data_IF_010189333941
#
_entry.id   IF_010189333941
#
_cell.length_a   1.000
_cell.length_b   1.000
_cell.length_c   1.000
_cell.angle_alpha   90.00
_cell.angle_beta   90.00
_cell.angle_gamma   90.00
#
_symmetry.space_group_name_H-M   'P 1'
#
loop_
_entity.id
_entity.type
_entity.pdbx_description
1 polymer ?
#
# COMPACT_ATOMS: atom_id res chain seq x y z
N UNK A 1 11.48 -3.71 -4.67
CA UNK A 1 10.47 -2.77 -4.52
C UNK A 1 8.91 -3.33 -4.73
N UNK A 2 8.04 -3.49 -5.60
CA UNK A 2 6.79 -4.01 -5.55
C UNK A 2 6.94 -5.61 -5.31
N UNK A 3 7.83 -6.62 -6.03
CA UNK A 3 7.66 -7.74 -5.94
C UNK A 3 8.55 -8.21 -4.87
N UNK A 4 9.16 -7.69 -4.30
CA UNK A 4 9.93 -7.70 -3.14
C UNK A 4 9.29 -7.41 -2.10
N UNK A 5 8.48 -6.32 -1.47
CA UNK A 5 7.54 -6.05 -0.69
C UNK A 5 6.39 -7.10 -0.49
N UNK A 6 5.66 -7.99 -1.62
CA UNK A 6 4.60 -8.47 -1.76
C UNK A 6 5.19 -10.08 -1.26
N UNK A 7 6.50 -10.12 -1.78
CA UNK A 7 7.37 -11.75 -1.12
C UNK A 7 7.48 -11.60 0.31
N UNK A 8 8.16 -10.52 0.87
CA UNK A 8 8.35 -10.20 2.36
C UNK A 8 7.12 -10.23 3.33
N UNK A 9 5.89 -9.89 2.79
CA UNK A 9 4.82 -9.82 3.52
C UNK A 9 4.16 -11.62 3.80
N UNK A 10 4.44 -11.79 2.20
CA UNK A 10 4.03 -13.45 1.95
C UNK A 10 4.32 -14.34 3.01
N UNK A 11 6.07 -14.22 3.10
CA UNK A 11 6.83 -14.86 3.87
C UNK A 11 6.48 -14.69 4.98
N UNK A 12 6.64 -13.35 5.75
CA UNK A 12 6.32 -12.85 7.26
C UNK A 12 4.70 -14.16 7.26
N UNK A 13 3.86 -13.89 6.42
CA UNK A 13 2.48 -14.68 6.67
C UNK A 13 2.48 -16.04 6.91
N UNK A 14 3.16 -16.18 6.04
CA UNK A 14 4.12 -17.91 5.94
C UNK A 14 4.11 -18.46 7.18
N UNK A 15 5.48 -17.90 7.67
CA UNK A 15 6.08 -17.85 9.07
C UNK A 15 5.00 -17.91 9.95
N UNK A 16 3.88 -16.91 9.93
CA UNK A 16 3.61 -17.19 11.56
C UNK A 16 1.88 -18.18 11.30
N UNK A 17 1.88 -18.27 9.94
CA UNK A 17 0.72 -19.50 9.71
C UNK A 17 1.46 -20.92 10.12
N UNK A 18 2.19 -20.92 9.71
CA UNK A 18 3.03 -22.30 10.11
C UNK A 18 3.32 -22.62 11.63
N UNK A 19 3.32 -21.45 12.18
CA UNK A 19 3.94 -21.51 13.79
C UNK A 19 2.62 -22.19 14.79
N UNK A 20 3.00 -22.18 15.59
CA UNK A 20 1.62 -22.48 17.03
C UNK A 20 1.06 -21.76 17.13
N UNK A 21 1.49 -20.52 17.00
CA UNK A 21 0.35 -19.57 17.32
C UNK A 21 -0.80 -19.32 16.38
N UNK A 22 -0.54 -19.57 14.92
CA UNK A 22 -1.49 -18.96 14.40
C UNK A 22 -2.51 -19.00 14.72
N UNK A 23 -3.54 -19.99 15.34
CA UNK A 23 -4.45 -20.17 15.94
C UNK A 23 -5.22 -19.04 16.38
N UNK A 24 -3.87 -18.62 16.87
CA UNK A 24 -4.55 -17.15 17.92
C UNK A 24 -3.70 -15.65 17.13
N UNK A 25 -3.55 -15.53 16.19
CA UNK A 25 -3.01 -14.64 15.39
C UNK A 25 -4.19 -13.78 14.67
N UNK A 26 -3.52 -12.51 14.82
CA UNK A 26 -4.20 -11.24 13.57
C UNK A 26 -3.27 -10.36 13.27
N UNK A 27 -2.80 -10.54 12.06
CA UNK A 27 -1.93 -9.46 10.83
C UNK A 27 -3.07 -8.27 10.40
N UNK A 28 -2.72 -7.46 10.36
CA UNK A 28 -3.49 -6.45 9.91
C UNK A 28 -2.02 -5.60 9.43
N UNK A 29 -2.37 -5.57 7.69
CA UNK A 29 -1.76 -4.89 6.97
C UNK A 29 -2.25 -3.74 6.37
N UNK A 30 -1.41 -2.15 6.40
CA UNK A 30 -1.99 -0.89 6.16
C UNK A 30 -0.87 -0.30 5.53
N UNK A 31 -0.75 0.70 4.25
CA UNK A 31 0.26 1.79 3.58
C UNK A 31 0.27 2.67 4.87
N UNK A 32 1.69 3.60 5.11
CA UNK A 32 1.27 4.61 5.71
C UNK A 32 0.81 5.80 5.11
N UNK A 33 0.85 5.72 3.75
CA UNK A 33 -0.17 6.74 2.68
C UNK A 33 -0.28 6.25 1.65
N UNK A 34 -0.85 7.15 1.17
CA UNK A 34 -1.10 6.68 -0.60
C UNK A 34 -0.86 7.31 -1.42
N UNK A 35 0.45 8.44 -1.44
CA UNK A 35 1.25 9.00 -2.34
C UNK A 35 0.20 9.34 -3.04
N UNK A 36 -0.47 10.49 -2.56
CA UNK A 36 -1.77 11.02 -4.07
C UNK A 36 -2.21 10.64 -4.92
N UNK A 37 -3.04 9.08 -4.41
CA UNK A 37 -2.78 8.02 -5.89
C UNK A 37 -4.00 8.26 -6.53
N UNK A 38 -3.95 7.49 -8.25
CA UNK A 38 -4.82 7.73 -8.70
C UNK A 38 -6.07 6.77 -8.41
N UNK A 39 -7.21 7.78 -7.75
CA UNK A 39 -8.19 6.44 -7.04
C UNK A 39 -9.72 7.49 -7.74
N UNK A 40 -10.40 6.77 -8.01
CA UNK A 40 -11.60 7.38 -8.78
C UNK A 40 -12.56 7.45 -7.52
N UNK A 41 -12.43 7.07 -5.89
CA UNK A 41 -13.09 7.80 -5.24
C UNK A 41 -12.46 8.36 -4.24
N UNK A 42 -11.47 8.42 -4.03
CA UNK A 42 -10.43 9.59 -3.24
C UNK A 42 -8.95 8.72 -3.37
N UNK A 43 -8.04 10.12 -3.41
CA UNK A 43 -7.13 9.89 -4.04
C UNK A 43 -5.97 9.59 -2.10
N UNK A 44 -6.18 9.72 -1.54
CA UNK A 44 -5.88 8.91 0.05
C UNK A 44 -6.41 7.47 0.33
N UNK A 45 -7.22 6.78 -0.38
CA UNK A 45 -7.26 5.45 -0.23
C UNK A 45 -6.31 4.46 -0.37
N UNK A 46 -6.00 3.74 0.30
CA UNK A 46 -4.98 2.90 0.26
C UNK A 46 -5.48 1.49 0.10
N UNK A 47 -4.72 0.41 -0.05
CA UNK A 47 -5.02 -1.35 -0.20
C UNK A 47 -4.61 -1.62 1.71
N UNK A 48 -5.62 -2.22 2.10
CA UNK A 48 -5.76 -2.75 3.59
C UNK A 48 -5.90 -4.47 3.41
N UNK A 49 -5.28 -4.83 4.51
CA UNK A 49 -5.62 -6.48 4.45
C UNK A 49 -5.60 -6.92 6.14
N UNK A 50 -6.08 -7.72 6.38
CA UNK A 50 -6.72 -8.37 7.78
C UNK A 50 -6.84 -10.00 7.27
N UNK A 51 -5.34 -10.25 8.15
CA UNK A 51 -5.25 -12.03 8.33
C UNK A 51 -5.57 -12.79 9.48
N UNK A 52 -6.28 -13.77 9.60
CA UNK A 52 -6.27 -14.40 10.90
C UNK A 52 -6.93 -15.18 10.14
N UNK A 53 -6.90 -16.74 10.77
CA UNK A 53 -7.80 -17.76 11.32
C UNK A 53 -9.52 -17.82 11.15
N UNK A 54 -9.68 -16.17 11.78
CA UNK A 54 -11.33 -15.86 12.16
C UNK A 54 -11.29 -14.72 11.09
N UNK A 55 -10.56 -14.18 10.24
CA UNK A 55 -10.80 -13.37 8.73
C UNK A 55 -11.92 -14.03 7.60
N UNK A 56 -12.99 -13.21 7.40
CA UNK A 56 -13.70 -13.85 6.07
C UNK A 56 -12.88 -14.58 5.24
N UNK A 57 -12.87 -15.35 4.49
CA UNK A 57 -12.18 -15.85 3.46
C UNK A 57 -12.61 -15.52 2.16
N UNK A 58 -11.73 -15.01 1.09
CA UNK A 58 -11.93 -14.51 0.09
C UNK A 58 -13.03 -13.19 -0.13
N UNK A 59 -13.23 -12.54 1.23
CA UNK A 59 -14.42 -11.92 1.29
C UNK A 59 -13.45 -10.30 0.81
N UNK A 60 -14.14 -9.23 -0.04
CA UNK A 60 -13.92 -8.41 -0.26
C UNK A 60 -14.86 -7.03 1.08
N UNK A 61 -14.57 -6.34 1.89
CA UNK A 61 -15.22 -5.72 2.90
C UNK A 61 -15.37 -4.04 2.56
N UNK A 62 -16.63 -3.74 1.69
CA UNK A 62 -17.02 -2.44 1.51
C UNK A 62 -16.99 -1.03 2.50
N UNK A 63 -17.00 -1.93 3.31
CA UNK A 63 -17.60 -0.81 4.70
C UNK A 63 -16.19 0.21 5.05
N UNK A 64 -16.62 1.17 5.06
CA UNK A 64 -14.85 2.52 5.28
C UNK A 64 -14.51 2.49 6.34
N UNK A 65 -13.45 1.96 6.43
CA UNK A 65 -12.19 2.46 7.30
C UNK A 65 -11.26 2.71 7.22
N UNK A 66 -10.85 3.55 8.08
CA UNK A 66 -9.67 4.46 8.56
C UNK A 66 -8.32 3.72 9.17
N UNK A 67 -7.31 5.00 9.26
CA UNK A 67 -6.52 4.00 10.28
C UNK A 67 -6.60 4.14 11.43
N UNK A 68 -7.69 4.42 12.42
CA UNK A 68 -8.07 4.44 13.65
C UNK A 68 -9.07 3.57 14.23
N UNK A 69 -9.64 2.78 12.95
CA UNK A 69 -10.57 1.49 12.71
C UNK A 69 -9.38 0.21 12.68
N UNK A 70 -7.95 0.55 12.70
CA UNK A 70 -7.26 -0.21 12.20
C UNK A 70 -6.30 -0.84 14.20
N UNK A 71 -6.46 0.57 14.19
CA UNK A 71 -5.51 1.07 15.46
C UNK A 71 -6.94 0.35 16.73
N UNK A 72 -8.04 0.72 16.75
CA UNK A 72 -9.00 0.18 17.35
C UNK A 72 -9.56 -1.46 17.36
N UNK A 73 -9.33 -2.00 16.26
CA UNK A 73 -9.06 -3.57 15.78
C UNK A 73 -8.46 -4.14 16.57
N UNK A 74 -6.99 -3.77 17.15
CA UNK A 74 -5.88 -4.55 17.27
C UNK A 74 -6.01 -4.10 18.96
N UNK A 75 -6.41 -2.97 19.56
CA UNK A 75 -6.67 -2.81 20.96
C UNK A 75 -7.24 -3.57 21.34
N UNK A 76 -8.55 -3.96 20.72
CA UNK A 76 -9.82 -5.12 21.40
C UNK A 76 -9.04 -6.28 21.71
N UNK A 77 -8.63 -7.32 21.22
CA UNK A 77 -8.16 -8.40 21.47
C UNK A 77 -6.69 -8.49 22.36
N UNK A 78 -6.06 -7.12 22.56
CA UNK A 78 -4.98 -7.14 23.62
C UNK A 78 -5.65 -6.23 24.65
N UNK A 79 -6.59 -6.26 24.56
CA UNK A 79 -7.25 -5.79 25.86
C UNK A 79 -6.87 -4.92 26.67
N UNK A 80 -5.96 -3.71 25.18
CA UNK A 80 -5.88 -2.57 25.38
C UNK A 80 -6.59 -1.32 26.00
N UNK A 81 -6.66 -0.52 26.47
CA UNK A 81 -7.66 1.34 26.18
C UNK A 81 -7.15 1.49 25.09
N UNK A 82 -7.97 2.35 24.81
CA UNK A 82 -7.82 3.73 23.64
C UNK A 82 -7.04 4.80 24.43
N UNK A 83 -6.00 5.08 23.55
CA UNK A 83 -5.24 6.30 24.09
C UNK A 83 -5.94 7.54 24.15
N UNK A 84 -6.94 7.89 22.98
CA UNK A 84 -7.84 9.08 23.19
C UNK A 84 -9.39 8.49 23.16
N UNK A 85 -10.06 10.00 22.31
CA UNK A 85 -11.35 9.84 22.16
C UNK A 85 -11.61 9.55 20.65
N UNK A 86 -10.99 9.95 19.98
CA UNK A 86 -10.73 9.24 18.37
C UNK A 86 -10.28 7.83 17.85
N UNK A 87 -9.86 7.16 18.51
CA UNK A 87 -9.42 5.74 18.75
C UNK A 87 -10.80 4.87 19.44
N UNK A 88 -11.44 5.09 20.98
CA UNK A 88 -12.37 5.11 21.20
C UNK A 88 -13.54 5.14 20.92
N UNK A 89 -13.58 6.22 19.91
CA UNK A 89 -14.99 6.30 18.98
C UNK A 89 -14.76 5.20 17.50
N UNK A 90 -13.94 5.31 17.16
CA UNK A 90 -13.21 4.66 15.68
C UNK A 90 -14.20 2.81 15.34
N UNK A 91 -14.64 2.86 14.45
CA UNK A 91 -15.53 1.27 14.18
C UNK A 91 -14.14 0.33 13.65
N UNK A 92 -14.62 -0.48 14.78
CA UNK A 92 -13.67 -1.85 14.71
C UNK A 92 -13.98 -2.60 13.33
N UNK A 93 -12.82 -3.13 12.61
CA UNK A 93 -13.10 -4.44 11.64
C UNK A 93 -13.77 -5.31 11.77
N UNK A 94 -14.92 -5.43 12.44
CA UNK A 94 -15.99 -6.77 13.01
C UNK A 94 -16.43 -7.34 11.55
N UNK A 95 -16.49 -6.49 10.44
CA UNK A 95 -16.70 -6.90 9.23
C UNK A 95 -15.82 -8.28 8.25
N UNK A 96 -14.74 -7.36 8.69
CA UNK A 96 -13.70 -8.59 8.24
C UNK A 96 -13.53 -9.51 9.11
N UNK A 97 -14.83 -10.10 10.00
CA UNK A 97 -14.25 -11.30 10.97
C UNK A 97 -15.49 -12.16 11.52
N UNK A 98 -15.13 -13.66 11.87
CA UNK A 98 -16.32 -14.46 11.70
C UNK A 98 -15.75 -14.88 13.47
N UNK A 99 -17.11 -15.15 14.10
CA UNK A 99 -16.82 -15.24 15.60
C UNK A 99 -16.27 -16.63 15.77
N UNK A 100 -15.85 -17.99 14.64
CA UNK A 100 -15.62 -19.03 14.67
C UNK A 100 -14.02 -18.88 13.79
N UNK A 101 -13.02 -19.70 13.55
CA UNK A 101 -12.24 -19.78 12.25
C UNK A 101 -12.47 -20.12 11.31
N UNK A 102 -12.50 -19.18 10.46
CA UNK A 102 -13.13 -19.94 8.58
C UNK A 102 -12.35 -20.57 7.82
N UNK A 103 -10.72 -20.54 8.20
CA UNK A 103 -9.86 -21.02 7.66
C UNK A 103 -8.41 -20.46 8.57
N UNK A 104 -8.01 -22.40 9.13
CA UNK A 104 -6.81 -22.36 9.55
C UNK A 104 -5.47 -23.09 8.47
N UNK A 105 -5.67 -23.16 7.68
CA UNK A 105 -4.64 -23.72 7.23
C UNK A 105 -3.47 -22.77 6.35
N UNK A 106 -2.24 -23.22 7.21
CA UNK A 106 -0.96 -22.51 6.90
C UNK A 106 -0.90 -22.44 5.48
N UNK A 107 -0.01 -20.76 5.01
CA UNK A 107 -0.40 -20.08 4.40
C UNK A 107 1.07 -20.22 3.73
N UNK A 108 1.32 -20.27 1.81
CA UNK A 108 2.67 -20.69 1.36
C UNK A 108 2.75 -19.39 0.75
N UNK A 109 3.79 -18.74 0.93
CA UNK A 109 4.41 -17.49 0.25
C UNK A 109 4.67 -17.79 -1.30
N UNK A 110 3.89 -16.71 -2.33
CA UNK A 110 3.84 -17.30 -3.50
C UNK A 110 5.45 -16.22 -3.96
N UNK A 111 5.78 -16.75 -4.43
CA UNK A 111 7.78 -16.57 -5.05
C UNK A 111 7.79 -15.81 -6.39
N UNK A 112 7.66 -14.49 -6.26
CA UNK A 112 7.42 -14.09 -7.79
C UNK A 112 8.49 -14.83 -9.23
N UNK A 113 7.88 -14.09 -10.38
CA UNK A 113 8.61 -14.90 -11.26
C UNK A 113 9.91 -14.13 -11.82
N UNK A 114 9.98 -13.07 -11.64
CA UNK A 114 10.68 -12.07 -12.46
C UNK A 114 11.69 -11.67 -11.22
N UNK A 115 12.98 -11.74 -11.81
CA UNK A 115 14.14 -11.14 -10.92
C UNK A 115 13.78 -10.12 -10.14
N UNK A 116 14.44 -10.42 -8.57
CA UNK A 116 13.57 -9.31 -7.91
C UNK A 116 15.34 -8.15 -7.88
N UNK A 117 16.36 -8.47 -8.50
CA UNK A 117 17.27 -7.87 -8.56
C UNK A 117 17.19 -7.07 -9.96
N UNK A 118 16.43 -7.34 -11.27
CA UNK A 118 16.66 -6.52 -12.30
C UNK A 118 16.25 -5.23 -12.13
N UNK A 119 16.93 -4.44 -13.44
CA UNK A 119 17.14 -3.43 -12.83
C UNK A 119 16.41 -2.79 -14.61
N UNK A 120 16.21 -1.23 -15.05
CA UNK A 120 16.14 -0.92 -16.11
C UNK A 120 17.08 -0.52 -16.61
N UNK A 121 17.38 -0.84 -18.26
CA UNK A 121 18.03 -0.51 -19.17
C UNK A 121 18.23 1.12 -19.34
N UNK A 122 19.44 1.05 -19.91
CA UNK A 122 19.77 2.77 -19.72
C UNK A 122 18.63 2.97 -21.67
N UNK A 123 17.97 1.91 -22.62
CA UNK A 123 17.09 2.31 -23.46
C UNK A 123 15.61 2.09 -22.63
N UNK A 124 15.36 2.04 -21.27
CA UNK A 124 13.79 2.06 -20.97
C UNK A 124 13.24 3.30 -20.73
N UNK A 125 12.03 3.56 -21.39
CA UNK A 125 11.20 4.67 -21.34
C UNK A 125 11.78 5.19 -19.83
N UNK A 126 12.05 6.51 -19.99
CA UNK A 126 12.28 7.91 -19.15
C UNK A 126 13.17 7.61 -18.20
N UNK A 127 13.93 6.36 -18.89
CA UNK A 127 15.33 6.47 -18.05
C UNK A 127 16.49 7.78 -17.74
N UNK A 128 16.35 8.75 -18.52
CA UNK A 128 17.21 9.43 -18.64
C UNK A 128 16.44 10.42 -17.61
N UNK A 129 15.43 10.86 -17.42
CA UNK A 129 14.38 11.37 -16.47
C UNK A 129 14.61 10.58 -15.14
N UNK A 130 14.18 9.20 -14.81
CA UNK A 130 14.24 8.85 -13.77
C UNK A 130 16.01 8.99 -13.32
N UNK A 131 17.14 9.25 -13.75
CA UNK A 131 18.63 9.11 -13.08
C UNK A 131 18.84 10.75 -12.97
N UNK A 132 17.51 11.68 -13.07
CA UNK A 132 18.06 13.35 -12.49
C UNK A 132 17.05 13.07 -11.19
N UNK A 133 15.77 11.99 -10.69
CA UNK A 133 15.12 12.03 -9.19
C UNK A 133 15.93 12.38 -8.17
N UNK A 134 15.28 13.06 -7.29
CA UNK A 134 16.09 13.54 -5.98
C UNK A 134 15.73 12.63 -5.29
N UNK A 135 16.27 11.17 -4.93
CA UNK A 135 16.20 9.86 -4.11
C UNK A 135 16.73 10.41 -3.10
N UNK A 136 18.07 10.70 -3.19
CA UNK A 136 18.59 10.75 -1.78
C UNK A 136 18.22 11.14 -0.61
N UNK A 137 17.03 12.10 -0.46
CA UNK A 137 16.38 12.21 0.82
C UNK A 137 14.36 11.88 0.21
N UNK A 138 14.35 11.45 1.42
CA UNK A 138 13.07 11.60 1.84
C UNK A 138 12.02 12.51 0.93
N UNK A 139 10.72 12.41 0.13
CA UNK A 139 10.09 13.23 -0.28
C UNK A 139 10.26 14.17 -0.95
N UNK A 140 11.35 14.14 -1.54
CA UNK A 140 11.79 15.60 -2.08
C UNK A 140 11.42 14.76 -4.14
N UNK A 141 11.04 13.89 -3.96
CA UNK A 141 10.91 13.15 -6.20
C UNK A 141 8.64 13.48 -5.43
N UNK A 142 8.61 14.52 -6.71
CA UNK A 142 7.42 14.82 -6.89
C UNK A 142 6.89 13.69 -7.51
N UNK A 143 5.38 12.91 -6.46
CA UNK A 143 4.83 11.87 -6.83
C UNK A 143 4.26 12.26 -8.14
N UNK A 144 3.83 13.22 -8.95
CA UNK A 144 3.08 13.32 -10.25
C UNK A 144 4.17 12.87 -11.29
N UNK A 145 5.87 12.78 -11.14
CA UNK A 145 6.69 12.24 -12.22
C UNK A 145 6.59 11.03 -11.81
N UNK A 146 6.98 10.34 -10.30
CA UNK A 146 6.62 9.00 -10.33
C UNK A 146 5.69 8.32 -11.01
N UNK A 147 4.41 8.69 -10.78
CA UNK A 147 3.32 8.40 -11.70
C UNK A 147 3.48 7.98 -13.05
N UNK A 148 3.88 9.26 -13.45
CA UNK A 148 4.20 9.36 -14.99
C UNK A 148 5.42 8.51 -15.22
N UNK A 149 6.48 8.28 -14.61
CA UNK A 149 7.44 7.04 -14.83
C UNK A 149 6.67 6.05 -15.21
N UNK A 150 6.11 5.32 -13.91
CA UNK A 150 5.52 4.07 -13.91
C UNK A 150 4.69 3.97 -14.18
N UNK A 151 3.59 4.69 -15.06
CA UNK A 151 2.58 4.39 -15.89
C UNK A 151 2.94 4.36 -17.40
N UNK A 152 4.27 5.38 -17.74
CA UNK A 152 4.93 5.13 -19.17
C UNK A 152 5.42 3.52 -19.37
N UNK A 153 5.80 3.00 -18.20
CA UNK A 153 6.54 2.07 -18.34
C UNK A 153 5.39 0.80 -18.70
N UNK A 154 4.26 0.89 -18.25
CA UNK A 154 3.33 -0.49 -18.02
C UNK A 154 2.53 0.19 -19.31
N UNK A 155 2.12 1.27 -20.06
CA UNK A 155 1.03 1.93 -20.60
C UNK A 155 1.91 2.69 -22.27
N UNK A 156 3.45 2.55 -21.89
CA UNK A 156 3.90 2.95 -23.19
C UNK A 156 4.41 4.19 -23.32
N UNK A 157 5.37 4.41 -23.80
CA UNK A 157 6.44 6.37 -23.36
C UNK A 157 5.17 7.57 -23.96
N UNK A 158 4.32 7.21 -24.41
CA UNK A 158 3.59 8.25 -24.98
C UNK A 158 1.88 8.47 -24.27
N UNK A 159 1.87 7.79 -23.27
CA UNK A 159 0.78 7.54 -22.56
C UNK A 159 0.91 8.50 -21.40
N UNK A 160 -0.44 8.91 -21.08
CA UNK A 160 -0.77 9.98 -20.46
C UNK A 160 -0.94 9.08 -18.54
N UNK A 161 -0.72 9.37 -17.26
CA UNK A 161 -1.18 9.38 -16.06
C UNK A 161 -1.98 10.14 -15.75
N UNK A 162 -3.98 9.14 -15.58
CA UNK A 162 -4.33 9.46 -14.67
C UNK A 162 -4.22 10.85 -14.01
N UNK A 163 -4.82 11.58 -13.39
CA UNK A 163 -4.99 12.56 -12.38
C UNK A 163 -4.66 11.94 -11.10
N UNK A 164 -4.11 12.67 -10.19
CA UNK A 164 -5.00 12.48 -8.84
C UNK A 164 -6.28 12.02 -8.17
N UNK A 165 -6.90 11.22 -7.68
CA UNK A 165 -7.82 10.97 -7.11
C UNK A 165 -8.94 12.53 -6.59
N UNK A 166 -10.15 12.18 -6.37
CA UNK A 166 -10.74 13.43 -5.46
C UNK A 166 -9.86 13.84 -4.26
N UNK A 167 -9.73 14.74 -4.00
CA UNK A 167 -8.77 15.53 -2.38
C UNK A 167 -7.63 15.25 -2.58
N UNK A 168 -7.01 14.76 -3.78
CA UNK A 168 -5.26 14.89 -3.84
C UNK A 168 -4.77 16.24 -3.73
N UNK A 169 -3.37 16.09 -3.41
CA UNK A 169 -2.41 17.72 -3.14
C UNK A 169 -2.27 18.11 -4.45
N UNK A 170 -2.67 19.29 -4.22
CA UNK A 170 -2.00 20.30 -5.71
C UNK A 170 -0.17 20.90 -5.26
N UNK A 171 0.08 20.41 -3.62
CA UNK A 171 1.57 21.00 -3.78
C UNK A 171 2.01 20.06 -5.15
N UNK A 172 1.97 18.36 -5.06
CA UNK A 172 2.88 17.73 -6.06
C UNK A 172 2.42 18.33 -7.42
N UNK A 173 1.25 18.31 -8.15
CA UNK A 173 1.63 19.23 -9.14
C UNK A 173 2.34 20.07 -9.74
N UNK A 174 2.33 21.56 -8.36
CA UNK A 174 3.44 22.34 -8.47
C UNK A 174 4.81 21.97 -8.67
N UNK A 175 5.53 21.46 -7.78
CA UNK A 175 6.78 20.75 -7.31
C UNK A 175 6.87 19.88 -9.28
N UNK A 176 6.08 19.00 -9.46
CA UNK A 176 6.24 18.55 -11.00
C UNK A 176 6.71 19.75 -11.54
N UNK A 177 5.54 20.31 -11.89
CA UNK A 177 5.93 21.56 -13.37
C UNK A 177 7.32 22.58 -12.51
N UNK A 178 7.56 22.73 -11.22
CA UNK A 178 8.94 23.35 -11.12
C UNK A 178 10.03 22.51 -11.54
N UNK A 179 10.54 20.80 -11.61
CA UNK A 179 10.99 20.31 -11.87
C UNK A 179 11.01 19.86 -13.57
N UNK A 180 9.53 20.14 -14.23
CA UNK A 180 9.86 20.18 -15.75
C UNK A 180 10.50 21.55 -15.98
N UNK A 181 10.19 22.72 -15.71
CA UNK A 181 11.35 23.72 -16.28
C UNK A 181 12.27 23.79 -15.65
N UNK A 182 12.95 23.51 -14.72
CA UNK A 182 14.39 23.28 -14.44
C UNK A 182 14.93 22.61 -15.46
N UNK A 183 14.34 21.94 -16.30
CA UNK A 183 14.94 20.88 -17.31
C UNK A 183 14.52 21.35 -18.52
N UNK A 184 14.22 22.20 -19.06
CA UNK A 184 14.30 22.90 -20.23
C UNK A 184 15.74 23.94 -20.51
N UNK A 185 16.04 24.08 -21.51
CA UNK A 185 17.58 23.93 -21.71
C UNK A 185 17.55 25.89 -21.57
#
# INVERSE_FOLDING_TARGET
MIAENDLALGEMVEEISKSPIWEQSLILVIEDDSQNGADHVDAHRIPAFAISPYARRGAVVHTRYDFLSFIRTFEIPLGLKPLNLFDALATPLYNAFTSKPANAEPYEAITPRQPLLERNSAGSPNSRLSQRLPLEQTDRSPQRLLDKILWQSGHGPDSEPPPPGPNGSSIDERAARGFERSERP
#
